data_IF_887105011213
#
_entry.id   IF_887105011213
#
_cell.length_a   1.000
_cell.length_b   1.000
_cell.length_c   1.000
_cell.angle_alpha   90.00
_cell.angle_beta   90.00
_cell.angle_gamma   90.00
#
_symmetry.space_group_name_H-M   'P 1'
#
loop_
_entity.id
_entity.type
_entity.pdbx_description
1 polymer ?
#
# COMPACT_ATOMS: atom_id res chain seq x y z
N UNK A 1 -11.83 10.67 -31.94
CA UNK A 1 -12.15 11.10 -30.60
C UNK A 1 -11.47 10.11 -29.62
N UNK A 2 -10.16 10.81 -29.20
CA UNK A 2 -9.19 9.84 -28.45
C UNK A 2 -9.90 9.52 -26.96
N UNK A 3 -10.17 8.91 -26.49
CA UNK A 3 -10.72 8.71 -24.89
C UNK A 3 -8.90 8.93 -24.39
N UNK A 4 -8.50 9.98 -23.90
CA UNK A 4 -7.63 10.20 -23.03
C UNK A 4 -7.76 9.14 -22.07
N UNK A 5 -6.85 7.81 -21.92
CA UNK A 5 -6.62 7.15 -20.88
C UNK A 5 -6.41 8.21 -19.63
N UNK A 6 -7.13 8.61 -18.95
CA UNK A 6 -6.50 9.66 -17.54
C UNK A 6 -6.32 7.81 -17.07
N UNK A 7 -4.59 7.82 -16.55
CA UNK A 7 -4.65 6.84 -16.03
C UNK A 7 -4.92 6.72 -14.47
N UNK A 8 -5.88 5.87 -14.04
CA UNK A 8 -7.11 6.17 -13.19
C UNK A 8 -6.53 5.00 -12.03
N UNK A 9 -5.99 4.90 -10.69
CA UNK A 9 -5.62 4.24 -9.87
C UNK A 9 -6.89 4.33 -8.81
N UNK A 10 -7.51 2.95 -8.97
CA UNK A 10 -8.80 2.15 -8.15
C UNK A 10 -7.91 1.84 -6.80
N UNK A 11 -7.91 2.29 -5.53
CA UNK A 11 -7.93 1.92 -4.36
C UNK A 11 -9.21 1.40 -3.44
N UNK A 12 -9.07 0.09 -3.03
CA UNK A 12 -9.55 -0.09 -2.52
C UNK A 12 -8.99 -0.80 -1.16
N UNK A 13 -10.04 0.00 0.03
CA UNK A 13 -9.25 0.17 1.18
C UNK A 13 -10.66 -1.06 1.87
N UNK A 14 -9.98 -1.77 2.44
CA UNK A 14 -10.61 -3.02 3.29
C UNK A 14 -10.76 -2.33 5.19
N UNK A 15 -11.85 -2.03 5.01
CA UNK A 15 -11.90 -1.00 6.73
C UNK A 15 -12.92 -2.69 7.56
N UNK A 16 -12.77 -2.10 8.98
CA UNK A 16 -13.94 -3.06 9.71
C UNK A 16 -14.53 -1.90 11.01
N UNK A 17 -15.76 -2.16 11.57
CA UNK A 17 -15.86 -0.65 12.16
C UNK A 17 -15.32 -0.97 13.38
N UNK A 18 -14.77 -2.63 13.84
CA UNK A 18 -14.23 -2.58 14.58
C UNK A 18 -12.31 -2.35 15.11
N UNK A 19 -12.39 -1.78 14.43
CA UNK A 19 -10.72 -1.74 14.02
C UNK A 19 -10.05 -0.14 14.24
N UNK A 20 -9.38 0.07 15.09
CA UNK A 20 -8.77 0.97 15.71
C UNK A 20 -8.15 2.02 14.91
N UNK A 21 -7.48 1.52 13.95
CA UNK A 21 -6.56 1.63 13.10
C UNK A 21 -6.93 2.10 11.40
N UNK A 22 -8.01 2.13 11.79
CA UNK A 22 -8.71 2.33 10.67
C UNK A 22 -8.67 3.66 9.84
N UNK A 23 -9.22 4.71 10.85
CA UNK A 23 -9.28 6.01 10.75
C UNK A 23 -7.95 6.59 10.52
N UNK A 24 -6.89 6.05 11.11
CA UNK A 24 -5.56 6.55 10.51
C UNK A 24 -5.44 6.56 9.55
N UNK A 25 -5.49 4.80 9.01
CA UNK A 25 -5.36 4.97 7.15
C UNK A 25 -5.86 5.62 6.63
N UNK A 26 -7.12 5.90 6.83
CA UNK A 26 -8.23 6.69 5.98
C UNK A 26 -7.41 8.21 5.52
N UNK A 27 -7.32 8.70 6.92
CA UNK A 27 -7.01 10.45 7.10
C UNK A 27 -5.43 10.02 6.16
N UNK A 28 -4.65 9.41 6.37
CA UNK A 28 -3.17 9.36 5.57
C UNK A 28 -3.63 9.02 4.31
N UNK A 29 -4.78 8.42 4.12
CA UNK A 29 -4.74 8.14 2.26
C UNK A 29 -5.37 9.25 1.86
N UNK A 30 -6.75 10.25 2.62
CA UNK A 30 -6.75 11.49 2.09
C UNK A 30 -5.65 12.56 1.96
N UNK A 31 -5.07 12.89 2.92
CA UNK A 31 -3.92 13.69 3.06
C UNK A 31 -3.20 13.83 2.02
N UNK A 32 -2.76 11.91 1.48
CA UNK A 32 -2.03 11.65 0.18
C UNK A 32 -2.87 12.39 -1.12
N UNK A 33 -3.75 11.95 -1.34
CA UNK A 33 -4.67 12.53 -2.18
C UNK A 33 -4.44 13.57 -2.78
N UNK A 34 -5.00 14.69 -1.65
CA UNK A 34 -5.25 15.81 -2.09
C UNK A 34 -3.78 16.67 -2.25
N UNK A 35 -2.49 16.07 -1.12
CA UNK A 35 -1.32 16.92 -1.68
C UNK A 35 -0.65 16.25 -2.59
N UNK A 36 -0.71 15.22 -3.21
CA UNK A 36 0.48 14.37 -4.22
C UNK A 36 -0.31 13.47 -5.43
N UNK A 37 -1.38 13.20 -5.29
CA UNK A 37 -2.26 12.63 -6.55
C UNK A 37 -3.28 13.20 -7.11
N UNK A 38 -4.25 13.95 -6.68
CA UNK A 38 -5.22 14.21 -6.97
C UNK A 38 -6.54 13.55 -7.72
N UNK A 39 -7.10 14.18 -9.26
CA UNK A 39 -8.07 13.48 -9.30
C UNK A 39 -7.46 11.95 -10.06
N UNK A 40 -6.42 11.53 -10.13
CA UNK A 40 -6.02 10.41 -10.59
C UNK A 40 -6.03 9.04 -9.87
N UNK A 41 -7.12 9.25 -8.75
CA UNK A 41 -6.78 8.32 -7.57
C UNK A 41 -8.40 8.37 -7.51
N UNK A 42 -8.82 7.09 -7.18
CA UNK A 42 -10.17 6.97 -6.95
C UNK A 42 -10.19 5.72 -5.43
N UNK A 43 -10.65 6.21 -4.23
CA UNK A 43 -10.73 5.64 -3.48
C UNK A 43 -12.61 4.81 -2.85
N UNK A 44 -12.44 3.68 -3.09
CA UNK A 44 -13.57 2.58 -2.63
C UNK A 44 -13.36 2.48 -1.03
N UNK A 45 -13.93 2.69 -0.17
CA UNK A 45 -13.89 1.92 1.40
C UNK A 45 -15.01 0.60 1.51
N UNK A 46 -14.55 -0.14 1.77
CA UNK A 46 -14.62 -1.36 1.92
C UNK A 46 -14.87 -1.84 2.82
N UNK A 47 -16.39 -2.16 4.09
CA UNK A 47 -16.14 -2.90 5.18
C UNK A 47 -16.33 -4.11 4.82
N UNK A 48 -15.52 -4.70 5.84
CA UNK A 48 -15.72 -6.33 5.70
C UNK A 48 -16.70 -7.03 6.39
N UNK A 49 -17.30 -6.66 7.19
CA UNK A 49 -18.26 -6.76 7.68
C UNK A 49 -19.60 -7.09 6.74
N UNK A 50 -19.65 -6.18 5.62
CA UNK A 50 -20.71 -6.00 4.62
C UNK A 50 -20.60 -7.62 3.80
N UNK A 51 -21.96 -8.02 3.06
CA UNK A 51 -21.57 -9.23 2.38
C UNK A 51 -21.09 -9.48 1.27
N UNK A 52 -20.96 -7.81 0.74
CA UNK A 52 -19.94 -7.67 -0.45
C UNK A 52 -18.42 -7.36 0.18
N UNK A 53 -18.47 -6.72 1.03
CA UNK A 53 -16.55 -7.09 1.85
C UNK A 53 -16.49 -8.27 2.11
N UNK A 54 -17.42 -9.07 2.66
CA UNK A 54 -16.96 -10.61 3.36
C UNK A 54 -16.57 -11.03 1.85
N UNK A 55 -16.93 -11.42 0.91
CA UNK A 55 -17.07 -11.90 -0.52
C UNK A 55 -15.80 -11.27 -1.12
N UNK A 56 -15.20 -9.63 -0.87
CA UNK A 56 -14.34 -9.81 -1.49
C UNK A 56 -12.84 -9.81 -0.58
N UNK A 57 -13.03 -10.00 0.69
CA UNK A 57 -12.11 -10.43 1.99
C UNK A 57 -11.77 -11.74 1.39
N UNK A 58 -12.13 -12.65 1.20
CA UNK A 58 -12.49 -14.08 0.67
C UNK A 58 -11.27 -14.06 -0.68
N UNK A 59 -12.09 -13.46 -1.82
CA UNK A 59 -11.39 -13.59 -2.87
C UNK A 59 -10.02 -12.88 -2.90
N UNK A 60 -9.53 -11.75 -2.69
CA UNK A 60 -8.21 -11.25 -1.88
C UNK A 60 -7.76 -11.89 -0.88
N UNK A 61 -8.01 -13.40 -0.31
CA UNK A 61 -7.78 -13.80 0.89
C UNK A 61 -7.06 -12.63 2.13
N UNK A 62 -7.43 -12.25 2.10
CA UNK A 62 -7.48 -10.46 3.28
C UNK A 62 -6.86 -12.18 4.48
N UNK A 63 -5.61 -11.41 4.87
CA UNK A 63 -5.31 -11.90 6.61
C UNK A 63 -6.19 -11.50 7.64
N UNK A 64 -6.07 -10.06 7.29
CA UNK A 64 -6.44 -8.92 8.58
C UNK A 64 -7.20 -7.19 8.31
N UNK A 65 -7.32 -6.69 9.10
CA UNK A 65 -8.07 -5.53 8.41
C UNK A 65 -6.80 -4.29 9.53
N UNK A 66 -6.66 -3.32 8.62
CA UNK A 66 -6.75 -2.43 7.48
C UNK A 66 -6.15 -3.42 6.24
N UNK A 67 -6.28 -3.44 4.91
CA UNK A 67 -6.02 -3.76 3.61
C UNK A 67 -6.47 -2.77 2.71
N UNK A 68 -5.32 -2.88 1.91
CA UNK A 68 -5.47 -1.89 0.42
C UNK A 68 -4.96 -2.69 -0.56
N UNK A 69 -6.17 -3.11 -1.40
CA UNK A 69 -5.95 -3.55 -2.62
C UNK A 69 -6.01 -2.16 -4.13
N UNK A 70 -4.95 -2.20 -5.05
CA UNK A 70 -4.78 -1.59 -6.02
C UNK A 70 -4.73 -1.81 -7.40
N UNK A 71 -5.78 -1.59 -8.03
CA UNK A 71 -6.48 -1.89 -9.99
C UNK A 71 -6.44 -3.27 -9.15
N UNK A 72 -7.51 -3.66 -8.44
CA UNK A 72 -7.86 -5.79 -8.04
C UNK A 72 -6.99 -6.42 -7.72
N UNK A 73 -5.43 -5.58 -7.02
CA UNK A 73 -4.76 -6.46 -6.62
C UNK A 73 -4.16 -6.51 -5.39
N UNK A 74 -4.23 -6.80 -4.09
CA UNK A 74 -3.48 -6.74 -2.89
C UNK A 74 -2.35 -6.65 -2.83
N UNK A 75 -2.03 -5.29 -2.39
CA UNK A 75 -0.69 -4.63 -2.55
C UNK A 75 -0.25 -4.27 -0.57
N UNK A 76 -1.34 -4.32 0.11
CA UNK A 76 -0.61 -3.69 1.42
C UNK A 76 -1.49 -4.74 2.30
N UNK A 77 -0.92 -5.45 3.41
CA UNK A 77 -1.73 -5.73 3.92
C UNK A 77 -1.02 -5.71 5.72
N UNK A 78 -1.96 -4.75 6.16
CA UNK A 78 -1.91 -3.86 7.20
C UNK A 78 -1.77 -2.35 6.86
N UNK A 79 -1.65 -1.84 7.78
CA UNK A 79 -0.85 -0.16 7.79
C UNK A 79 0.42 0.26 6.70
N UNK A 80 0.08 0.62 5.47
CA UNK A 80 1.20 1.04 4.91
C UNK A 80 1.98 2.26 5.68
N UNK A 81 3.24 2.22 5.21
CA UNK A 81 4.15 3.21 5.31
C UNK A 81 3.55 4.34 4.22
N UNK A 82 3.41 5.84 4.38
CA UNK A 82 3.02 6.85 3.81
C UNK A 82 3.75 6.72 2.00
N UNK A 83 5.11 6.83 2.44
CA UNK A 83 6.27 6.97 1.48
C UNK A 83 6.02 5.54 0.53
N UNK A 84 5.73 4.60 0.86
CA UNK A 84 5.92 3.53 0.40
C UNK A 84 4.41 3.35 -0.57
N UNK A 85 3.33 3.56 0.06
CA UNK A 85 2.19 3.61 -0.46
C UNK A 85 1.96 4.93 -2.08
N UNK A 86 2.70 5.98 -1.29
CA UNK A 86 3.00 7.12 -2.33
C UNK A 86 3.97 6.84 -3.98
N UNK A 87 4.96 6.18 -3.44
CA UNK A 87 5.61 5.25 -4.59
C UNK A 87 5.31 4.47 -5.58
N UNK A 88 4.28 3.34 -4.69
CA UNK A 88 3.32 2.26 -5.65
C UNK A 88 2.82 3.18 -6.44
N UNK A 89 1.74 4.04 -6.08
CA UNK A 89 0.73 4.80 -6.80
C UNK A 89 1.56 5.34 -7.82
N UNK A 90 2.59 6.37 -7.79
CA UNK A 90 3.22 7.29 -8.42
C UNK A 90 3.87 5.85 -9.34
N UNK A 91 4.17 4.88 -9.16
CA UNK A 91 4.73 3.69 -9.76
C UNK A 91 3.54 2.98 -11.00
N UNK A 92 2.32 2.88 -10.51
CA UNK A 92 1.46 2.50 -11.21
C UNK A 92 1.12 3.47 -11.96
N UNK A 93 1.08 5.19 -11.98
CA UNK A 93 0.76 6.02 -12.66
C UNK A 93 1.38 6.30 -14.07
N UNK A 94 3.01 5.85 -13.67
CA UNK A 94 3.82 6.56 -14.37
C UNK A 94 3.95 4.92 -15.45
N UNK A 95 4.06 3.71 -15.00
CA UNK A 95 3.64 2.73 -16.14
C UNK A 95 2.93 2.05 -16.66
N UNK A 96 3.16 3.06 -18.12
CA UNK A 96 2.08 2.37 -19.51
C UNK A 96 2.47 0.94 -19.81
N UNK A 97 2.91 0.39 -18.76
CA UNK A 97 2.97 -1.14 -19.48
C UNK A 97 2.68 -2.30 -17.94
N UNK A 98 1.89 -3.13 -18.92
CA UNK A 98 0.86 -4.12 -18.09
C UNK A 98 1.40 -4.64 -17.08
N UNK A 99 1.08 -4.99 -15.93
CA UNK A 99 1.84 -4.99 -14.52
C UNK A 99 1.76 -6.35 -14.73
N UNK A 100 3.27 -7.13 -14.28
CA UNK A 100 3.87 -8.38 -14.37
C UNK A 100 3.54 -8.44 -12.83
N UNK A 101 2.47 -10.03 -12.65
CA UNK A 101 2.35 -10.44 -11.20
C UNK A 101 3.05 -11.20 -11.11
N UNK A 102 3.39 -11.39 -9.46
CA UNK A 102 4.25 -11.86 -8.71
C UNK A 102 3.59 -11.70 -7.42
N UNK A 103 2.87 -12.37 -6.88
CA UNK A 103 2.69 -12.31 -5.89
C UNK A 103 2.65 -14.05 -5.25
N UNK A 104 3.78 -14.39 -4.75
CA UNK A 104 3.67 -15.16 -3.76
C UNK A 104 5.29 -15.42 -3.21
N UNK A 105 5.08 -15.36 -1.82
CA UNK A 105 6.08 -15.52 -1.28
C UNK A 105 6.63 -14.37 0.01
N UNK A 106 6.14 -14.78 0.73
CA UNK A 106 5.94 -14.60 2.57
C UNK A 106 7.78 -14.40 2.54
N UNK A 107 8.30 -13.38 2.58
CA UNK A 107 9.73 -12.76 3.50
C UNK A 107 9.43 -11.74 3.97
N UNK A 108 9.10 -11.47 5.09
CA UNK A 108 8.89 -10.37 6.01
C UNK A 108 9.93 -10.27 7.61
N UNK A 109 10.73 -10.99 7.12
CA UNK A 109 12.26 -10.81 8.05
C UNK A 109 13.15 -10.29 7.22
N UNK A 110 13.30 -9.32 7.15
CA UNK A 110 14.94 -8.48 7.52
C UNK A 110 15.05 -7.05 7.29
N UNK A 111 14.74 -6.48 8.60
CA UNK A 111 14.98 -5.27 8.74
C UNK A 111 15.96 -5.18 10.64
N UNK A 112 16.97 -5.87 10.77
CA UNK A 112 17.83 -5.76 11.57
C UNK A 112 19.22 -5.35 11.24
N UNK A 113 19.87 -4.66 10.52
CA UNK A 113 20.55 -4.21 9.28
C UNK A 113 20.77 -3.11 9.45
N UNK A 114 20.13 -2.02 10.60
CA UNK A 114 20.87 -0.51 10.28
C UNK A 114 22.67 -0.12 10.03
N UNK A 115 23.25 0.36 9.03
CA UNK A 115 24.76 0.28 9.08
C UNK A 115 24.98 1.08 10.11
N UNK A 116 26.21 0.75 11.01
CA UNK A 116 26.96 1.20 11.35
C UNK A 116 28.35 1.56 10.59
N UNK A 117 28.46 2.49 10.15
CA UNK A 117 30.11 3.13 9.61
C UNK A 117 30.25 4.55 10.76
N UNK A 118 31.03 4.70 10.99
CA UNK A 118 32.97 4.75 10.66
C UNK A 118 33.62 4.23 11.45
N UNK A 119 34.39 3.46 10.88
CA UNK A 119 36.19 3.33 11.36
C UNK A 119 37.07 4.44 11.61
N UNK A 120 37.62 4.50 13.28
CA UNK A 120 38.89 5.03 13.30
C UNK A 120 38.85 4.57 14.32
N UNK A 121 40.03 4.36 15.38
CA UNK A 121 41.02 4.34 15.66
C UNK A 121 42.02 3.63 16.85
N UNK A 122 42.20 1.90 16.87
CA UNK A 122 42.65 1.09 17.93
C UNK A 122 44.32 0.85 17.47
N UNK A 123 45.07 1.82 17.64
CA UNK A 123 46.34 1.57 17.36
C UNK A 123 47.16 1.30 19.05
N UNK A 124 47.98 0.29 18.96
CA UNK A 124 48.63 -0.13 20.26
C UNK A 124 48.28 -0.08 21.35
N UNK A 125 48.32 -1.32 22.60
CA UNK A 125 48.94 -1.33 23.53
C UNK A 125 49.11 -2.95 23.23
N UNK A 126 50.70 -3.21 23.10
CA UNK A 126 51.74 -4.62 23.43
C UNK A 126 52.83 -3.78 24.66
#
# INVERSE_FOLDING_TARGET
MERKSHNLVQIEFFQAKDCPYCPTVRKMLLELIDSELGKHVIIAEIDINSPIGRELAKHYQLKGVPSIAMNGKLKFAGVPHPLLFLNEIKRLLKDNKRPKPKLQNHDYIKRSELPKKDDTELSFYT
#
